data_IF_557668135932
#
_entry.id   IF_557668135932
#
_cell.length_a   1.000
_cell.length_b   1.000
_cell.length_c   1.000
_cell.angle_alpha   90.00
_cell.angle_beta   90.00
_cell.angle_gamma   90.00
#
_symmetry.space_group_name_H-M   'P 1'
#
loop_
_entity.id
_entity.type
_entity.pdbx_description
1 polymer ?
#
# COMPACT_ATOMS: atom_id res chain seq x y z
N UNK A 1 11.74 -23.47 -30.16
CA UNK A 1 13.16 -22.88 -31.00
C UNK A 1 13.08 -20.72 -30.57
N UNK A 2 11.67 -20.23 -30.54
CA UNK A 2 11.85 -19.19 -29.97
C UNK A 2 12.21 -18.45 -28.76
N UNK A 3 11.94 -19.52 -27.58
CA UNK A 3 12.19 -19.01 -26.10
C UNK A 3 13.73 -18.97 -25.81
N UNK A 4 14.22 -19.63 -26.16
CA UNK A 4 16.23 -19.70 -26.18
C UNK A 4 16.77 -18.62 -26.26
N UNK A 5 15.91 -17.71 -27.31
CA UNK A 5 16.53 -16.52 -27.88
C UNK A 5 16.40 -15.74 -27.02
N UNK A 6 15.19 -15.72 -26.50
CA UNK A 6 14.72 -14.51 -24.95
C UNK A 6 15.74 -15.17 -24.19
N UNK A 7 15.35 -16.51 -23.79
CA UNK A 7 16.36 -16.88 -22.41
C UNK A 7 17.84 -17.16 -22.44
N UNK A 8 18.45 -16.32 -22.44
CA UNK A 8 20.29 -16.17 -22.98
C UNK A 8 20.55 -16.20 -21.87
N UNK A 9 21.75 -16.76 -21.24
CA UNK A 9 22.19 -17.43 -20.10
C UNK A 9 22.26 -15.27 -19.64
N UNK A 10 23.22 -14.43 -20.15
CA UNK A 10 23.25 -13.74 -19.48
C UNK A 10 22.10 -12.41 -19.14
N UNK A 11 21.06 -12.31 -19.68
CA UNK A 11 19.44 -12.26 -19.57
C UNK A 11 19.11 -12.85 -18.22
N UNK A 12 19.32 -14.17 -18.31
CA UNK A 12 18.78 -14.97 -17.04
C UNK A 12 19.48 -14.63 -15.90
N UNK A 13 20.60 -14.19 -16.17
CA UNK A 13 21.80 -14.21 -14.56
C UNK A 13 21.70 -12.18 -14.56
N UNK A 14 21.44 -11.56 -15.56
CA UNK A 14 20.77 -10.00 -15.31
C UNK A 14 19.94 -9.71 -14.64
N UNK A 15 18.57 -10.75 -15.24
CA UNK A 15 17.17 -10.76 -14.30
C UNK A 15 17.13 -11.04 -12.52
N UNK A 16 18.27 -12.31 -12.73
CA UNK A 16 18.09 -12.00 -11.13
C UNK A 16 19.28 -11.15 -9.99
N UNK A 17 19.83 -10.73 -10.93
CA UNK A 17 20.32 -9.69 -10.06
C UNK A 17 19.97 -8.34 -10.19
N UNK A 18 18.71 -8.14 -11.33
CA UNK A 18 18.56 -7.04 -10.56
C UNK A 18 16.83 -7.36 -9.88
N UNK A 19 16.36 -8.46 -9.79
CA UNK A 19 15.41 -9.00 -9.18
C UNK A 19 15.66 -8.84 -7.56
N UNK A 20 17.26 -9.06 -7.42
CA UNK A 20 17.47 -9.17 -6.13
C UNK A 20 18.32 -8.19 -5.49
N UNK A 21 18.69 -7.27 -6.69
CA UNK A 21 18.95 -5.96 -5.67
C UNK A 21 18.07 -4.63 -5.90
N UNK A 22 16.69 -4.85 -6.26
CA UNK A 22 15.50 -3.83 -6.40
C UNK A 22 14.81 -4.69 -5.24
N UNK A 23 14.64 -5.78 -4.71
CA UNK A 23 14.20 -5.97 -3.76
C UNK A 23 14.96 -5.96 -2.38
N UNK A 24 16.16 -5.55 -2.56
CA UNK A 24 17.04 -5.78 -1.54
C UNK A 24 17.01 -4.28 -0.99
N UNK A 25 17.38 -3.52 -2.24
CA UNK A 25 16.53 -1.98 -1.82
C UNK A 25 15.57 -1.59 -2.09
N UNK A 26 14.40 -2.25 -1.79
CA UNK A 26 12.74 -1.96 -1.30
C UNK A 26 12.73 -2.37 0.10
N UNK A 27 13.35 -3.42 0.83
CA UNK A 27 13.32 -3.93 2.07
C UNK A 27 13.91 -2.52 3.10
N UNK A 28 14.92 -1.74 2.04
CA UNK A 28 16.11 -1.06 2.73
C UNK A 28 15.10 0.07 2.78
N UNK A 29 14.93 0.61 1.92
CA UNK A 29 13.38 1.70 1.50
C UNK A 29 12.23 1.60 3.04
N UNK A 30 11.79 0.87 2.07
CA UNK A 30 10.18 0.59 3.74
C UNK A 30 10.47 0.37 5.09
N UNK A 31 12.07 -0.24 5.35
CA UNK A 31 12.38 -0.38 6.71
C UNK A 31 12.04 0.56 8.04
N UNK A 32 12.89 2.02 7.11
CA UNK A 32 12.26 3.30 8.02
C UNK A 32 11.05 3.84 8.07
N UNK A 33 10.46 3.22 6.81
CA UNK A 33 8.61 3.65 7.10
C UNK A 33 7.96 3.08 7.58
N UNK A 34 8.43 1.65 8.29
CA UNK A 34 7.34 0.86 9.17
C UNK A 34 7.18 1.45 10.42
N UNK A 35 8.55 2.56 10.77
CA UNK A 35 8.73 2.35 12.34
C UNK A 35 7.80 4.34 12.34
N UNK A 36 7.96 4.97 10.59
CA UNK A 36 7.03 6.42 10.95
C UNK A 36 5.53 6.11 10.57
N UNK A 37 4.86 4.83 9.34
CA UNK A 37 3.95 4.43 10.21
C UNK A 37 3.29 4.32 11.19
N UNK A 38 4.23 3.50 12.30
CA UNK A 38 3.42 3.45 13.51
C UNK A 38 3.22 4.31 14.45
N UNK A 39 4.40 5.23 13.93
CA UNK A 39 4.10 6.76 14.94
C UNK A 39 3.01 7.40 14.25
N UNK A 40 2.66 7.91 13.26
CA UNK A 40 2.20 8.82 12.53
C UNK A 40 0.72 7.91 12.47
N UNK A 41 0.46 6.91 12.29
CA UNK A 41 -0.68 6.39 11.40
C UNK A 41 -1.33 5.26 12.64
N UNK A 42 -0.83 5.73 13.59
CA UNK A 42 -1.51 4.35 14.79
C UNK A 42 -2.40 4.31 14.62
N UNK A 43 -3.51 3.55 14.72
CA UNK A 43 -5.11 3.31 14.87
C UNK A 43 -5.60 4.66 13.78
N UNK A 44 -4.74 5.16 12.81
CA UNK A 44 -5.80 5.90 11.64
C UNK A 44 -6.93 5.50 11.38
N UNK A 45 -6.89 3.65 10.97
CA UNK A 45 -8.49 3.25 10.81
C UNK A 45 -9.34 3.07 11.49
N UNK A 46 -8.93 3.36 12.48
CA UNK A 46 -9.92 3.12 13.93
C UNK A 46 -10.44 4.91 13.78
N UNK A 47 -9.77 5.48 13.71
CA UNK A 47 -9.79 7.07 13.82
C UNK A 47 -10.74 7.29 12.72
N UNK A 48 -10.53 6.82 11.13
CA UNK A 48 -11.20 6.81 10.43
C UNK A 48 -12.69 6.09 10.45
N UNK A 49 -12.97 4.99 10.51
CA UNK A 49 -14.11 4.54 11.28
C UNK A 49 -15.10 5.23 12.02
N UNK A 50 -14.37 5.63 13.11
CA UNK A 50 -15.29 6.63 14.11
C UNK A 50 -15.74 7.85 13.49
N UNK A 51 -15.22 8.25 12.99
CA UNK A 51 -15.40 9.92 12.67
C UNK A 51 -16.08 9.73 11.40
N UNK A 52 -15.81 8.74 9.89
CA UNK A 52 -16.97 8.10 9.12
C UNK A 52 -18.17 8.21 9.72
N UNK A 53 -18.49 7.35 10.34
CA UNK A 53 -19.61 6.47 10.64
C UNK A 53 -20.61 8.14 11.38
N UNK A 54 -19.71 8.98 12.18
CA UNK A 54 -19.96 10.05 12.99
C UNK A 54 -20.81 10.99 11.71
N UNK A 55 -20.09 11.39 10.58
CA UNK A 55 -20.27 12.40 9.76
C UNK A 55 -21.27 11.50 8.83
N UNK A 56 -21.24 9.97 8.51
CA UNK A 56 -22.92 9.23 7.75
C UNK A 56 -23.87 9.66 8.41
N UNK A 57 -23.84 9.02 10.04
CA UNK A 57 -25.04 9.20 10.73
C UNK A 57 -25.33 10.72 11.16
N UNK A 58 -24.59 11.56 11.14
CA UNK A 58 -25.41 12.86 11.26
C UNK A 58 -26.08 13.75 9.69
N UNK A 59 -25.41 12.84 8.80
CA UNK A 59 -25.69 13.40 7.23
C UNK A 59 -26.74 12.58 6.97
N UNK A 60 -27.23 11.59 7.97
CA UNK A 60 -28.51 10.43 7.44
C UNK A 60 -29.72 11.07 8.58
N UNK A 61 -29.49 11.55 9.75
CA UNK A 61 -30.62 12.25 10.42
C UNK A 61 -31.05 13.07 10.16
N UNK A 62 -30.09 13.97 9.57
CA UNK A 62 -30.58 15.48 8.57
C UNK A 62 -31.40 15.40 7.50
N UNK A 63 -30.69 14.50 6.59
CA UNK A 63 -31.49 14.08 5.21
C UNK A 63 -33.28 13.48 6.20
N UNK A 64 -33.31 12.74 6.93
CA UNK A 64 -34.53 12.02 7.36
C UNK A 64 -35.20 13.38 8.48
N UNK A 65 -34.78 14.17 9.16
CA UNK A 65 -35.31 15.08 9.88
C UNK A 65 -35.79 16.29 9.12
N UNK A 66 -35.12 16.72 7.92
CA UNK A 66 -34.98 18.21 7.40
C UNK A 66 -35.14 17.56 6.10
N UNK A 67 -35.36 16.36 5.35
CA UNK A 67 -35.80 16.29 4.31
C UNK A 67 -37.31 15.65 3.82
N UNK A 68 -37.64 15.42 4.91
CA UNK A 68 -39.61 15.84 4.96
C UNK A 68 -40.04 17.17 4.45
#
# INVERSE_FOLDING_TARGET
>A
MFLSAYFTTGRIIFMIFFITAFIALMIYSYRKDIKNHERYYKNAGKKVLIYGSIIIFIFVAIRLLAGN
#
